data_IF_532097068025
#
_entry.id   IF_532097068025
#
_cell.length_a   1.000
_cell.length_b   1.000
_cell.length_c   1.000
_cell.angle_alpha   90.00
_cell.angle_beta   90.00
_cell.angle_gamma   90.00
#
_symmetry.space_group_name_H-M   'P 1'
#
loop_
_entity.id
_entity.type
_entity.pdbx_description
1 polymer ?
#
# COMPACT_ATOMS: atom_id res chain seq x y z
N UNK A 1 11.29 0.47 -1.96
CA UNK A 1 12.56 2.06 -2.14
C UNK A 1 13.34 1.75 -2.89
N UNK A 2 13.79 2.76 -3.82
CA UNK A 2 14.90 2.49 -4.92
C UNK A 2 16.20 3.28 -4.86
N UNK A 3 17.34 3.37 -5.31
CA UNK A 3 18.02 4.53 -5.02
C UNK A 3 18.03 4.50 -7.18
N UNK A 4 18.82 6.20 -7.11
CA UNK A 4 19.07 6.14 -8.14
C UNK A 4 19.58 7.63 -8.32
N UNK A 5 20.80 7.99 -8.85
CA UNK A 5 21.45 8.94 -8.68
C UNK A 5 21.78 9.40 -7.37
N UNK A 6 21.95 8.57 -6.40
CA UNK A 6 22.02 8.99 -5.17
C UNK A 6 21.11 9.71 -4.11
N UNK A 7 20.33 9.15 -4.82
CA UNK A 7 18.75 9.57 -3.70
C UNK A 7 17.74 8.53 -4.17
N UNK A 8 17.24 8.74 -3.05
CA UNK A 8 16.33 7.51 -2.41
C UNK A 8 15.05 8.04 -3.66
N UNK A 9 14.15 7.33 -3.82
CA UNK A 9 13.21 6.79 -4.56
C UNK A 9 12.07 6.03 -3.99
N UNK A 10 11.10 6.59 -4.05
CA UNK A 10 9.75 5.78 -3.15
C UNK A 10 8.63 5.88 -4.48
N UNK A 11 8.53 4.11 -4.95
CA UNK A 11 7.42 3.88 -6.13
C UNK A 11 6.36 2.90 -5.53
N UNK A 12 5.42 3.65 -5.01
CA UNK A 12 4.30 2.50 -4.44
C UNK A 12 4.38 1.23 -5.92
N UNK A 13 3.37 0.24 -5.01
CA UNK A 13 3.16 -0.98 -5.59
C UNK A 13 4.40 -1.59 -6.37
N UNK A 14 5.37 -1.36 -5.95
CA UNK A 14 6.56 -2.06 -6.52
C UNK A 14 7.29 -2.60 -5.08
N UNK A 15 7.77 -4.06 -5.13
CA UNK A 15 8.06 -4.84 -4.21
C UNK A 15 9.68 -5.07 -4.60
N UNK A 16 10.28 -5.59 -3.48
CA UNK A 16 11.54 -5.58 -3.46
C UNK A 16 12.36 -6.35 -4.49
N UNK A 17 13.28 -6.39 -5.36
CA UNK A 17 13.96 -7.70 -6.63
C UNK A 17 13.06 -7.10 -7.71
N UNK A 18 12.17 -6.20 -7.99
CA UNK A 18 11.52 -5.71 -9.18
C UNK A 18 12.05 -5.36 -9.92
N UNK A 19 11.95 -4.72 -11.25
CA UNK A 19 12.47 -4.04 -12.57
C UNK A 19 11.25 -3.68 -12.76
N UNK A 20 11.00 -2.08 -13.23
CA UNK A 20 9.90 -1.35 -13.99
C UNK A 20 10.85 -0.07 -15.00
N UNK A 21 10.01 0.18 -15.30
CA UNK A 21 9.63 1.58 -15.86
C UNK A 21 9.09 2.55 -15.15
N UNK A 22 9.37 3.71 -14.93
CA UNK A 22 8.90 4.74 -13.48
C UNK A 22 9.36 5.78 -14.32
N UNK A 23 8.06 6.89 -13.53
CA UNK A 23 8.04 8.49 -14.06
C UNK A 23 8.43 9.22 -12.57
N UNK A 24 9.20 9.88 -12.58
CA UNK A 24 9.73 10.63 -11.46
C UNK A 24 8.29 11.51 -11.57
N UNK A 25 7.42 12.36 -10.53
CA UNK A 25 6.31 13.21 -10.50
C UNK A 25 6.47 13.93 -9.25
N UNK A 26 7.26 13.62 -8.36
CA UNK A 26 7.69 14.77 -7.42
C UNK A 26 9.55 14.41 -7.40
N UNK A 27 10.26 15.47 -7.37
CA UNK A 27 11.78 15.37 -7.12
C UNK A 27 12.34 16.33 -6.27
N UNK A 28 12.36 16.04 -4.90
CA UNK A 28 13.04 16.92 -3.89
C UNK A 28 14.16 16.37 -3.40
N UNK A 29 15.00 17.50 -2.20
CA UNK A 29 16.37 17.54 -2.28
C UNK A 29 16.80 16.31 -2.21
N UNK A 30 16.29 15.39 -0.94
CA UNK A 30 16.71 14.12 -0.13
C UNK A 30 16.21 12.99 -0.80
N UNK A 31 14.98 12.70 -1.84
CA UNK A 31 14.11 12.12 -1.75
C UNK A 31 13.23 12.36 -3.48
N UNK A 32 13.14 11.08 -3.96
CA UNK A 32 12.01 11.78 -4.78
C UNK A 32 10.82 10.46 -4.96
N UNK A 33 9.37 10.76 -5.56
CA UNK A 33 8.18 9.90 -5.89
C UNK A 33 8.14 9.76 -7.23
N UNK A 34 8.11 8.12 -7.22
CA UNK A 34 7.57 7.98 -8.76
C UNK A 34 6.75 7.14 -8.92
N UNK A 35 5.77 7.02 -9.81
CA UNK A 35 4.80 6.05 -10.18
C UNK A 35 5.51 4.85 -11.17
N UNK A 36 4.90 3.29 -11.13
CA UNK A 36 5.18 2.79 -12.15
C UNK A 36 4.31 2.94 -13.67
N UNK A 37 5.21 3.20 -14.63
CA UNK A 37 4.80 2.78 -16.15
C UNK A 37 4.50 1.41 -16.54
N UNK A 38 5.34 0.41 -16.23
CA UNK A 38 5.54 -0.94 -16.71
C UNK A 38 6.13 -1.41 -16.03
N UNK A 39 5.77 -2.69 -15.56
CA UNK A 39 6.45 -3.52 -14.27
C UNK A 39 6.87 -4.29 -15.52
N UNK A 40 8.79 -5.04 -15.59
CA UNK A 40 9.32 -5.64 -15.97
C UNK A 40 9.63 -7.11 -15.44
N UNK A 41 9.27 -7.11 -14.46
CA UNK A 41 9.63 -8.20 -13.56
C UNK A 41 8.39 -8.30 -12.14
N UNK A 42 8.27 -9.84 -11.86
CA UNK A 42 7.22 -9.71 -10.61
C UNK A 42 8.15 -10.78 -9.42
N UNK A 43 8.29 -10.03 -8.48
CA UNK A 43 8.60 -11.24 -7.22
C UNK A 43 7.91 -11.94 -7.25
N UNK A 44 8.31 -13.29 -6.76
CA UNK A 44 7.98 -14.52 -6.38
C UNK A 44 7.45 -14.30 -5.06
N UNK A 45 7.33 -13.33 -4.17
CA UNK A 45 6.51 -12.73 -3.04
C UNK A 45 5.13 -11.64 -3.14
N UNK A 46 4.68 -11.35 -4.66
CA UNK A 46 3.96 -10.65 -5.48
C UNK A 46 2.63 -11.44 -4.97
N UNK A 47 1.72 -10.91 -4.72
CA UNK A 47 0.43 -11.44 -4.83
C UNK A 47 -0.74 -10.42 -5.16
N UNK A 48 -1.54 -11.05 -5.92
CA UNK A 48 -3.03 -10.77 -6.55
C UNK A 48 -3.80 -10.10 -5.51
N UNK A 49 -4.11 -8.32 -5.69
CA UNK A 49 -4.85 -7.75 -4.57
C UNK A 49 -6.32 -8.30 -4.44
N UNK A 50 -6.70 -9.03 -3.50
CA UNK A 50 -8.39 -9.66 -3.11
C UNK A 50 -9.44 -8.57 -3.52
N UNK A 51 -8.80 -7.16 -2.96
CA UNK A 51 -9.95 -5.73 -2.41
C UNK A 51 -9.74 -5.30 -4.08
N UNK A 52 -11.34 -4.99 -4.70
CA UNK A 52 -11.19 -4.39 -6.09
C UNK A 52 -10.75 -3.15 -5.78
N UNK A 53 -10.65 -2.12 -4.55
CA UNK A 53 -10.14 -1.01 -4.60
C UNK A 53 -9.05 -0.75 -4.05
N UNK A 54 -8.31 -1.64 -3.96
CA UNK A 54 -6.34 -1.53 -3.56
C UNK A 54 -6.11 -0.43 -4.56
N UNK A 55 -5.02 0.07 -4.18
CA UNK A 55 -4.67 1.42 -4.97
C UNK A 55 -5.02 2.69 -5.15
N UNK A 56 -6.57 2.06 -4.95
CA UNK A 56 -7.44 3.52 -4.45
C UNK A 56 -7.85 3.88 -3.20
N UNK A 57 -8.12 2.88 -2.63
CA UNK A 57 -8.84 3.23 -0.94
C UNK A 57 -7.37 3.24 -0.16
N UNK A 58 -7.48 4.17 0.70
CA UNK A 58 -6.32 4.57 1.76
C UNK A 58 -6.55 3.17 3.20
N UNK A 59 -7.67 1.88 2.69
CA UNK A 59 -7.32 1.13 3.93
C UNK A 59 -6.25 0.42 3.64
N UNK A 60 -5.82 -0.15 2.45
CA UNK A 60 -4.58 -1.19 2.83
C UNK A 60 -3.35 -1.09 2.03
N UNK A 61 -2.12 -1.09 2.34
CA UNK A 61 -0.88 -0.44 1.61
C UNK A 61 -0.58 -1.71 1.07
N UNK A 62 -0.21 -3.05 1.09
CA UNK A 62 0.56 -3.75 0.94
C UNK A 62 -0.44 -5.53 0.30
N UNK A 63 -1.25 -5.51 0.37
CA UNK A 63 -2.20 -6.53 -0.54
C UNK A 63 -1.71 -6.83 -1.87
N UNK A 64 -0.80 -6.70 -2.33
CA UNK A 64 0.25 -6.81 -3.51
C UNK A 64 1.54 -7.91 -3.04
N UNK A 65 1.84 -7.61 -1.70
CA UNK A 65 2.57 -8.67 -1.36
C UNK A 65 2.40 -10.13 -0.59
N UNK A 66 2.91 -10.89 -0.27
CA UNK A 66 2.58 -11.96 0.28
C UNK A 66 2.52 -11.92 2.32
N UNK A 67 1.99 -12.38 2.85
CA UNK A 67 2.01 -12.44 4.07
C UNK A 67 3.25 -12.08 4.95
N UNK A 68 4.16 -13.76 4.27
CA UNK A 68 5.77 -13.75 4.69
C UNK A 68 6.45 -12.59 4.36
N UNK A 69 6.58 -11.75 3.39
CA UNK A 69 7.06 -10.77 2.80
C UNK A 69 6.92 -9.50 3.75
N UNK A 70 5.68 -9.12 3.91
CA UNK A 70 5.01 -7.85 5.17
C UNK A 70 5.72 -8.34 6.71
N UNK A 71 5.61 -9.30 6.75
CA UNK A 71 6.20 -10.04 8.63
C UNK A 71 7.53 -9.90 8.37
N UNK A 72 8.21 -10.40 7.39
CA UNK A 72 9.59 -9.91 7.36
C UNK A 72 10.41 -8.51 7.65
N UNK A 73 9.42 -7.85 6.59
CA UNK A 73 9.84 -6.46 5.76
C UNK A 73 9.83 -5.55 7.54
N UNK A 74 8.68 -5.77 8.42
CA UNK A 74 8.02 -4.57 9.38
C UNK A 74 9.08 -5.69 10.72
N UNK A 75 9.24 -6.98 10.94
CA UNK A 75 10.13 -7.68 11.33
C UNK A 75 11.78 -7.03 11.49
N UNK A 76 12.50 -6.46 10.09
CA UNK A 76 13.55 -6.50 10.01
C UNK A 76 13.55 -4.83 10.14
N UNK A 77 12.66 -4.11 9.83
CA UNK A 77 12.66 -2.88 10.40
C UNK A 77 12.71 -2.83 11.89
N UNK A 78 11.93 -3.01 13.16
CA UNK A 78 11.77 -3.39 14.34
C UNK A 78 13.22 -3.62 15.02
N UNK A 79 13.54 -4.64 14.53
CA UNK A 79 14.77 -5.31 14.69
C UNK A 79 16.32 -4.24 14.64
N UNK A 80 16.19 -3.39 13.27
CA UNK A 80 17.08 -1.87 13.16
C UNK A 80 16.71 -0.84 13.86
N UNK A 81 15.43 -1.27 14.42
CA UNK A 81 15.21 -0.04 15.36
C UNK A 81 15.24 -0.07 17.03
N UNK A 82 15.43 -1.31 17.24
CA UNK A 82 15.83 -1.52 18.68
C UNK A 82 17.02 -2.14 18.65
N UNK A 83 17.72 -2.89 17.81
CA UNK A 83 19.18 -3.62 17.61
C UNK A 83 19.21 -4.43 18.02
N UNK A 84 18.31 -5.36 17.96
CA UNK A 84 17.96 -6.54 18.85
C UNK A 84 16.58 -7.51 17.87
N UNK A 85 16.90 -8.91 18.11
CA UNK A 85 16.53 -9.48 16.64
C UNK A 85 14.97 -9.83 16.94
N UNK A 86 14.28 -10.11 16.68
CA UNK A 86 12.82 -9.97 17.00
C UNK A 86 12.76 -11.50 16.88
N UNK A 87 11.90 -12.19 18.46
CA UNK A 87 12.04 -13.63 18.44
C UNK A 87 11.20 -14.24 18.01
N UNK A 88 10.19 -13.40 17.55
CA UNK A 88 8.62 -14.03 17.36
C UNK A 88 7.48 -13.27 16.42
N UNK A 89 6.48 -13.62 15.78
CA UNK A 89 5.46 -13.26 15.25
C UNK A 89 4.58 -13.42 15.29
N UNK A 90 3.43 -12.91 15.91
CA UNK A 90 2.25 -13.55 16.70
C UNK A 90 1.55 -12.89 15.45
N UNK A 91 0.53 -13.34 14.60
CA UNK A 91 -0.24 -13.33 14.05
C UNK A 91 -1.45 -14.25 13.78
N UNK A 92 -2.48 -14.35 12.83
CA UNK A 92 -3.88 -14.69 12.98
C UNK A 92 -4.44 -15.18 11.39
N UNK A 93 -5.56 -14.76 11.26
CA UNK A 93 -6.02 -15.09 9.33
C UNK A 93 -5.75 -13.64 8.63
N UNK A 94 -4.88 -13.62 7.97
CA UNK A 94 -4.99 -12.30 7.29
C UNK A 94 -6.11 -11.87 6.93
N UNK A 95 -7.15 -12.30 6.97
CA UNK A 95 -8.27 -11.70 6.18
C UNK A 95 -9.77 -11.75 7.02
N UNK A 96 -10.66 -10.83 6.71
CA UNK A 96 -11.96 -10.71 7.47
C UNK A 96 -11.23 -10.78 9.27
N UNK A 97 -10.13 -10.07 9.52
CA UNK A 97 -9.27 -10.10 11.11
C UNK A 97 -10.29 -8.48 11.30
N UNK A 98 -11.02 -7.55 10.65
CA UNK A 98 -11.39 -6.28 11.21
C UNK A 98 -12.82 -6.14 11.40
N UNK A 99 -13.34 -7.14 12.87
CA UNK A 99 -14.39 -6.89 13.41
C UNK A 99 -15.19 -5.52 13.50
N UNK A 100 -14.53 -4.23 13.28
CA UNK A 100 -15.34 -2.94 12.93
C UNK A 100 -14.75 -1.69 12.16
N UNK A 101 -15.32 -1.39 11.36
CA UNK A 101 -15.41 -0.20 9.97
C UNK A 101 -16.01 1.27 10.47
N UNK A 102 -15.08 2.26 10.32
CA UNK A 102 -16.30 3.28 9.61
C UNK A 102 -16.05 4.10 8.88
N UNK A 103 -16.82 3.84 8.11
CA UNK A 103 -17.57 4.38 6.85
C UNK A 103 -17.86 5.93 6.71
N UNK A 104 -17.35 6.60 5.74
CA UNK A 104 -17.75 7.83 5.80
C UNK A 104 -18.69 7.81 4.90
N UNK A 105 -19.16 9.15 5.09
CA UNK A 105 -20.61 9.88 3.88
C UNK A 105 -20.63 11.01 3.29
N UNK A 106 -20.62 11.28 2.48
CA UNK A 106 -20.70 12.57 1.44
C UNK A 106 -21.50 12.47 0.38
N UNK A 107 -22.69 13.42 0.57
CA UNK A 107 -23.74 13.41 -0.27
C UNK A 107 -23.26 14.39 -1.61
N UNK A 108 -23.15 14.30 -2.61
CA UNK A 108 -22.86 15.50 -3.69
C UNK A 108 -24.38 15.38 -4.54
N UNK A 109 -24.77 17.15 -4.14
CA UNK A 109 -25.89 17.22 -4.17
C UNK A 109 -26.15 17.77 -5.79
N UNK A 110 -24.41 17.84 -7.13
CA UNK A 110 -24.94 18.04 -8.19
C UNK A 110 -25.59 16.87 -8.91
N UNK A 111 -25.03 15.48 -8.20
CA UNK A 111 -25.34 14.38 -9.17
C UNK A 111 -26.47 13.47 -8.32
N UNK A 112 -26.64 14.05 -7.21
CA UNK A 112 -27.48 13.57 -6.03
C UNK A 112 -27.27 12.33 -5.68
N UNK A 113 -26.34 11.97 -5.75
CA UNK A 113 -25.51 10.86 -4.99
C UNK A 113 -25.02 10.43 -3.54
N UNK A 114 -25.25 9.52 -2.82
CA UNK A 114 -24.52 9.05 -2.03
C UNK A 114 -23.64 8.85 -2.23
N UNK A 115 -22.02 9.28 -1.86
CA UNK A 115 -21.26 8.26 -1.42
C UNK A 115 -21.17 7.75 0.23
N UNK A 116 -20.70 6.84 0.22
CA UNK A 116 -20.02 5.73 1.13
C UNK A 116 -18.86 4.83 1.08
N UNK A 117 -18.18 5.25 2.54
CA UNK A 117 -16.87 4.54 1.97
C UNK A 117 -15.70 5.22 2.66
N UNK A 118 -14.55 4.24 2.60
CA UNK A 118 -13.36 4.85 2.99
C UNK A 118 -12.44 6.09 2.14
N UNK A 119 -11.39 6.76 2.71
CA UNK A 119 -10.92 8.23 2.42
C UNK A 119 -9.58 7.32 1.44
N UNK A 120 -9.59 8.56 0.24
CA UNK A 120 -8.87 7.62 -0.84
C UNK A 120 -7.22 8.16 0.06
N UNK A 121 -6.02 7.41 -0.78
CA UNK A 121 -4.95 7.80 0.04
C UNK A 121 -4.48 9.03 -0.48
N UNK A 122 -4.88 9.90 -1.37
CA UNK A 122 -4.75 11.56 -1.51
C UNK A 122 -5.49 11.42 -3.05
N UNK A 123 -6.15 12.88 -3.50
CA UNK A 123 -6.89 13.58 -1.90
C UNK A 123 -8.06 13.33 -1.32
N UNK A 124 -8.22 13.54 -0.18
CA UNK A 124 -9.16 13.81 0.59
C UNK A 124 -10.44 13.29 0.15
N UNK A 125 -10.80 12.20 -0.58
CA UNK A 125 -12.14 12.41 -1.56
C UNK A 125 -12.58 10.94 -1.03
N UNK A 126 -13.82 10.38 -1.26
CA UNK A 126 -14.78 8.60 -0.62
C UNK A 126 -14.02 8.25 -1.99
N UNK A 127 -13.86 7.23 -1.47
CA UNK A 127 -14.25 6.30 -2.72
C UNK A 127 -14.88 5.29 -2.21
N UNK A 128 -16.32 4.58 -2.98
CA UNK A 128 -17.22 4.03 -2.85
C UNK A 128 -17.15 2.80 -2.42
N UNK A 129 -17.29 1.86 -1.74
CA UNK A 129 -16.61 0.80 -0.91
C UNK A 129 -17.89 -0.09 -1.00
N UNK A 130 -17.74 -1.14 -1.98
CA UNK A 130 -18.61 -1.87 -1.91
C UNK A 130 -18.59 -3.33 -1.00
N UNK A 131 -17.31 -3.47 -1.19
CA UNK A 131 -16.33 -4.71 -0.65
C UNK A 131 -14.97 -4.59 -0.30
N UNK A 132 -14.66 -5.05 1.28
CA UNK A 132 -13.86 -4.70 2.07
C UNK A 132 -12.89 -6.30 2.68
N UNK A 133 -12.46 -7.11 2.07
CA UNK A 133 -12.11 -7.92 2.06
C UNK A 133 -11.67 -8.32 3.54
N UNK A 134 -11.22 -7.32 4.21
CA UNK A 134 -9.81 -7.31 5.42
C UNK A 134 -10.43 -7.24 6.91
#
# INVERSE_FOLDING_TARGET
>A
MARHNGKTLFIPGLLPQENAEVTVTEDKKQYARAKVVRRLSDSPERETPRCPHFGVCGGCQQQHASVDLQQRSKSAALARLMKHDVSEVIADVPWGYRRRARLSLNYLPKTQQLQMGFAKRAPVTLSTSNNAPF
#
